data_IF_956395179719
#
_entry.id   IF_956395179719
#
_cell.length_a   1.000
_cell.length_b   1.000
_cell.length_c   1.000
_cell.angle_alpha   90.00
_cell.angle_beta   90.00
_cell.angle_gamma   90.00
#
_symmetry.space_group_name_H-M   'P 1'
#
loop_
_entity.id
_entity.type
_entity.pdbx_description
1 polymer ?
#
# COMPACT_ATOMS: atom_id res chain seq x y z
N UNK A 1 -21.58 2.00 3.31
CA UNK A 1 -21.26 3.01 2.48
C UNK A 1 -22.87 3.13 2.26
N UNK A 2 -24.06 2.80 1.52
CA UNK A 2 -25.15 3.33 1.83
C UNK A 2 -25.63 4.02 3.30
N UNK A 3 -25.78 3.08 4.32
CA UNK A 3 -25.90 3.92 5.49
C UNK A 3 -25.41 4.61 5.86
N UNK A 4 -24.23 5.23 5.46
CA UNK A 4 -23.57 6.09 5.57
C UNK A 4 -23.11 7.65 4.88
N UNK A 5 -24.89 6.83 3.83
CA UNK A 5 -24.17 8.51 2.76
C UNK A 5 -23.27 8.32 1.99
N UNK A 6 -22.81 7.58 1.64
CA UNK A 6 -21.54 7.50 0.84
C UNK A 6 -21.28 7.33 -0.83
N UNK A 7 -21.53 8.33 -1.31
CA UNK A 7 -22.04 7.93 -2.99
C UNK A 7 -20.48 7.37 -3.75
N UNK A 8 -20.72 6.24 -4.07
CA UNK A 8 -19.41 5.75 -4.53
C UNK A 8 -19.32 4.68 -6.00
N UNK A 9 -19.15 5.63 -7.02
CA UNK A 9 -19.20 5.31 -8.27
C UNK A 9 -18.23 4.25 -7.99
N UNK A 10 -17.82 3.05 -8.72
CA UNK A 10 -17.39 1.92 -8.83
C UNK A 10 -16.61 2.03 -10.48
N UNK A 11 -15.27 1.77 -10.21
CA UNK A 11 -14.88 1.71 -11.41
C UNK A 11 -14.10 0.57 -11.36
N UNK A 12 -13.94 -0.16 -12.45
CA UNK A 12 -13.34 -1.59 -12.41
C UNK A 12 -12.06 -1.53 -13.23
N UNK A 13 -10.90 -1.96 -12.78
CA UNK A 13 -9.56 -2.56 -13.30
C UNK A 13 -9.36 -3.18 -13.69
N UNK A 14 -8.90 -3.68 -15.15
CA UNK A 14 -8.93 -4.49 -15.79
C UNK A 14 -7.75 -5.27 -16.15
N UNK A 15 -6.63 -4.79 -16.19
CA UNK A 15 -5.28 -4.61 -16.50
C UNK A 15 -4.12 -4.40 -15.35
N UNK A 16 -3.14 -4.55 -15.27
CA UNK A 16 -1.93 -4.05 -14.95
C UNK A 16 -1.59 -2.70 -15.52
N UNK A 17 -1.68 -2.25 -14.30
CA UNK A 17 -1.42 -0.48 -14.61
C UNK A 17 -2.51 0.28 -15.13
N UNK A 18 -3.68 -0.34 -14.54
CA UNK A 18 -4.91 0.42 -15.68
C UNK A 18 -5.39 1.97 -14.04
N UNK A 19 -5.39 1.21 -13.13
CA UNK A 19 -5.67 2.11 -12.08
C UNK A 19 -4.22 3.78 -12.12
N UNK A 20 -3.57 3.30 -11.97
CA UNK A 20 -2.01 4.14 -12.45
C UNK A 20 -2.42 4.86 -13.60
N UNK A 21 -2.69 4.39 -14.93
CA UNK A 21 -3.06 5.13 -15.79
C UNK A 21 -4.27 6.34 -15.57
N UNK A 22 -5.15 5.87 -14.85
CA UNK A 22 -6.34 5.87 -15.08
C UNK A 22 -6.62 7.34 -14.04
N UNK A 23 -5.76 6.97 -12.61
CA UNK A 23 -5.42 8.57 -11.79
C UNK A 23 -4.49 9.26 -12.67
N UNK A 24 -3.82 9.68 -13.10
CA UNK A 24 -2.69 9.93 -13.65
C UNK A 24 -3.35 11.31 -14.23
N UNK A 25 -4.88 10.22 -15.67
CA UNK A 25 -5.09 11.10 -16.51
C UNK A 25 -6.54 12.18 -16.10
N UNK A 26 -7.10 11.47 -15.49
CA UNK A 26 -8.31 11.64 -15.14
C UNK A 26 -8.48 12.62 -14.01
N UNK A 27 -9.78 14.13 -14.60
CA UNK A 27 -9.88 15.32 -13.26
C UNK A 27 -10.25 14.59 -12.54
N UNK A 28 -9.69 14.34 -11.26
CA UNK A 28 -10.03 13.83 -9.56
C UNK A 28 -10.71 15.05 -8.74
N UNK A 29 -10.78 16.07 -9.30
CA UNK A 29 -11.53 17.12 -8.74
C UNK A 29 -12.52 17.14 -7.68
N UNK A 30 -13.42 16.54 -8.67
CA UNK A 30 -14.85 15.92 -8.32
C UNK A 30 -14.82 15.09 -7.01
N UNK A 31 -13.69 14.42 -7.06
CA UNK A 31 -13.92 13.08 -5.90
C UNK A 31 -13.20 13.57 -4.34
N UNK A 32 -13.43 13.64 -3.28
CA UNK A 32 -13.26 14.17 -1.88
C UNK A 32 -12.11 12.67 -1.74
N UNK A 33 -12.35 11.84 -1.79
CA UNK A 33 -11.65 10.54 -1.63
C UNK A 33 -11.62 9.59 -2.16
N UNK A 34 -10.34 8.93 -2.65
CA UNK A 34 -10.10 7.81 -2.98
C UNK A 34 -10.25 6.44 -2.41
N UNK A 35 -11.11 5.49 -2.85
CA UNK A 35 -11.30 4.39 -2.34
C UNK A 35 -10.25 3.13 -2.96
N UNK A 36 -9.86 2.47 -2.18
CA UNK A 36 -8.86 1.51 -3.87
C UNK A 36 -9.55 -0.12 -2.96
N UNK A 37 -10.14 -0.37 -3.24
CA UNK A 37 -10.29 -2.20 -3.02
C UNK A 37 -9.68 -3.36 -3.51
N UNK A 38 -8.49 -3.52 -3.11
CA UNK A 38 -7.87 -4.72 -3.39
C UNK A 38 -6.81 -4.94 -2.39
N UNK A 39 -5.44 -5.28 -2.55
CA UNK A 39 -4.50 -5.55 -2.19
C UNK A 39 -3.58 -4.12 -2.46
N UNK A 40 -1.91 -4.15 -1.30
CA UNK A 40 -1.76 -3.38 -1.68
C UNK A 40 -0.72 -3.46 -2.87
N UNK A 41 -0.71 -4.04 -4.38
CA UNK A 41 -0.45 -3.36 -5.40
C UNK A 41 -1.12 -2.53 -6.18
N UNK A 42 -2.68 -2.32 -5.94
CA UNK A 42 -3.54 -1.65 -6.39
C UNK A 42 -3.03 -0.50 -5.72
N UNK A 43 -3.26 0.12 -4.86
CA UNK A 43 -2.91 1.28 -3.94
C UNK A 43 -1.43 2.23 -4.29
N UNK A 44 -0.56 0.98 -4.53
CA UNK A 44 1.02 1.87 -5.01
C UNK A 44 0.89 1.86 -6.65
N UNK A 45 -0.07 1.42 -7.56
CA UNK A 45 -0.46 1.72 -9.18
C UNK A 45 -0.98 2.87 -8.83
N UNK A 46 -1.75 3.36 -7.99
CA UNK A 46 -2.68 4.92 -7.68
C UNK A 46 -2.00 5.92 -6.88
N UNK A 47 -1.05 5.65 -5.97
CA UNK A 47 0.11 6.27 -5.61
C UNK A 47 0.56 6.70 -6.92
N UNK A 48 1.74 6.10 -7.13
CA UNK A 48 2.63 5.95 -8.08
C UNK A 48 1.78 7.13 -9.40
N UNK A 49 0.89 6.68 -9.97
CA UNK A 49 -0.27 7.61 -10.93
C UNK A 49 -0.12 9.21 -10.37
N UNK A 50 -0.67 9.23 -9.28
CA UNK A 50 -1.05 10.51 -8.48
C UNK A 50 0.40 11.27 -8.64
N UNK A 51 1.75 10.79 -8.09
CA UNK A 51 2.85 11.41 -8.06
C UNK A 51 3.17 11.46 -9.50
N UNK A 52 2.87 11.13 -10.65
CA UNK A 52 3.55 11.48 -11.81
C UNK A 52 2.33 13.01 -12.57
N UNK A 53 1.86 13.03 -11.90
CA UNK A 53 0.69 14.38 -12.15
C UNK A 53 1.02 15.99 -12.17
N UNK A 54 0.78 16.62 -12.77
CA UNK A 54 1.46 18.09 -12.87
C UNK A 54 0.93 18.74 -11.33
N UNK A 55 -0.46 18.31 -10.93
CA UNK A 55 -0.72 18.62 -9.80
C UNK A 55 -0.45 17.93 -8.58
N UNK A 56 0.25 16.97 -8.03
CA UNK A 56 0.23 16.19 -7.64
C UNK A 56 0.28 16.20 -5.88
N UNK A 57 1.01 17.40 -5.45
CA UNK A 57 1.52 18.19 -4.44
C UNK A 57 -0.38 18.24 -3.96
N UNK A 58 -1.27 18.46 -4.61
CA UNK A 58 -2.65 19.05 -4.30
C UNK A 58 -3.54 17.62 -3.99
N UNK A 59 -3.37 17.15 -5.25
CA UNK A 59 -3.79 15.42 -5.52
C UNK A 59 -3.59 14.69 -4.33
N UNK A 60 -2.01 14.77 -3.88
CA UNK A 60 -1.78 13.73 -2.84
C UNK A 60 -2.06 14.40 -1.10
N UNK A 61 -2.86 15.67 -0.93
CA UNK A 61 -3.90 15.71 0.20
C UNK A 61 -4.84 15.54 0.04
N UNK A 62 -5.53 14.83 -0.74
CA UNK A 62 -7.00 13.98 -0.55
C UNK A 62 -6.82 12.57 -0.18
N UNK A 63 -7.79 12.39 0.61
CA UNK A 63 -7.42 11.07 1.77
C UNK A 63 -7.39 9.60 0.28
N UNK A 64 -6.38 8.91 0.77
CA UNK A 64 -6.50 7.52 -0.36
C UNK A 64 -7.47 6.60 1.12
N UNK A 65 -8.05 5.68 0.35
CA UNK A 65 -8.84 4.52 1.46
C UNK A 65 -8.52 3.39 0.75
N UNK A 66 -7.89 2.35 1.52
CA UNK A 66 -7.75 0.67 1.25
C UNK A 66 -8.71 0.17 1.97
N UNK A 67 -9.82 -0.35 1.04
CA UNK A 67 -10.60 -2.50 1.93
C UNK A 67 -9.96 -2.95 1.18
N UNK A 68 -9.52 -4.26 1.94
CA UNK A 68 -8.75 -5.03 1.74
C UNK A 68 -9.43 -6.04 0.66
N UNK A 69 -9.12 -6.76 -0.35
CA UNK A 69 -10.09 -7.72 -0.97
C UNK A 69 -8.67 -8.44 -2.14
N UNK A 70 -7.32 -8.08 -1.90
CA UNK A 70 -6.20 -8.81 -2.24
C UNK A 70 -5.64 -10.00 -0.99
N UNK A 71 -4.26 -10.99 -1.76
CA UNK A 71 -3.64 -11.68 -1.10
C UNK A 71 -2.66 -11.42 -0.26
N UNK A 72 -2.35 -10.03 -0.56
CA UNK A 72 -1.12 -8.70 0.37
C UNK A 72 -2.37 -8.07 0.72
N UNK A 73 -2.29 -7.58 2.06
CA UNK A 73 -2.94 -6.52 3.02
C UNK A 73 -2.61 -5.81 3.41
N UNK A 74 -0.76 -5.34 3.79
CA UNK A 74 -0.31 -5.40 4.50
C UNK A 74 -0.63 -3.99 5.02
N UNK A 75 -0.72 -2.72 4.26
CA UNK A 75 -1.45 -1.54 5.01
C UNK A 75 -2.71 -1.55 5.55
N UNK A 76 -3.52 -2.59 4.89
CA UNK A 76 -4.84 -2.21 5.40
C UNK A 76 -4.91 -3.08 7.15
N UNK A 77 -4.16 -4.40 7.29
CA UNK A 77 -3.74 -4.83 8.38
C UNK A 77 -2.96 -4.02 9.58
N UNK A 78 -2.18 -3.27 9.55
CA UNK A 78 -1.39 -1.83 9.84
C UNK A 78 -2.56 -0.76 10.32
N UNK A 79 -3.05 -0.57 9.22
CA UNK A 79 -4.05 0.47 9.73
C UNK A 79 -5.18 -0.02 10.76
N UNK A 80 -5.74 -0.86 10.87
CA UNK A 80 -6.50 -1.85 11.59
C UNK A 80 -6.22 -1.72 12.83
N UNK A 81 -4.85 -2.32 12.92
CA UNK A 81 -3.86 -2.17 14.25
C UNK A 81 -3.53 -0.62 14.70
N UNK A 82 -3.05 0.21 14.17
CA UNK A 82 -3.06 1.38 14.52
C UNK A 82 -4.27 2.44 15.16
N UNK A 83 -5.54 1.69 14.17
CA UNK A 83 -6.62 1.73 14.85
C UNK A 83 -7.42 1.47 16.31
N UNK A 84 -6.41 0.71 16.84
CA UNK A 84 -6.81 -0.15 18.14
C UNK A 84 -7.62 -1.16 18.11
N UNK A 85 -7.77 -2.08 16.83
CA UNK A 85 -8.58 -3.53 16.45
C UNK A 85 -7.18 -4.52 16.79
N UNK A 86 -8.00 -5.05 16.70
CA UNK A 86 -7.76 -6.63 16.85
C UNK A 86 -7.27 -7.50 15.73
N UNK A 87 -5.91 -7.98 15.89
CA UNK A 87 -5.81 -8.91 14.58
C UNK A 87 -6.56 -9.15 14.51
N UNK A 88 -7.13 -9.25 12.71
CA UNK A 88 -8.16 -10.02 12.37
C UNK A 88 -7.73 -9.99 10.69
N UNK A 89 -8.08 -11.10 10.33
CA UNK A 89 -7.71 -11.16 8.95
C UNK A 89 -9.66 -11.43 7.47
N UNK A 90 -9.04 -11.29 6.15
CA UNK A 90 -10.56 -11.80 5.63
C UNK A 90 -11.43 -10.77 6.01
N UNK A 91 -12.70 -11.38 5.51
CA UNK A 91 -13.76 -10.36 6.25
C UNK A 91 -13.98 -9.63 7.62
N UNK A 92 -13.51 -10.13 8.21
CA UNK A 92 -13.09 -8.74 9.69
C UNK A 92 -12.57 -7.88 9.52
N UNK A 93 -10.99 -8.17 8.90
CA UNK A 93 -10.68 -6.89 8.08
C UNK A 93 -11.47 -6.28 7.44
N UNK A 94 -11.69 -6.13 6.52
CA UNK A 94 -12.89 -5.67 5.94
C UNK A 94 -13.93 -5.08 6.49
N UNK A 95 -14.20 -5.31 7.09
CA UNK A 95 -15.24 -4.91 8.10
C UNK A 95 -14.59 -3.68 9.31
N UNK A 96 -14.00 -4.14 9.73
CA UNK A 96 -13.18 -2.66 10.32
C UNK A 96 -12.18 -1.59 9.69
N UNK A 97 -11.71 -1.61 8.60
CA UNK A 97 -11.28 -1.05 7.54
C UNK A 97 -12.72 -0.34 6.88
N UNK A 98 -13.56 -0.82 6.60
CA UNK A 98 -15.14 -0.24 6.39
C UNK A 98 -15.66 0.72 7.19
N UNK A 99 -15.42 0.01 8.22
CA UNK A 99 -16.05 1.22 9.66
C UNK A 99 -15.08 2.83 9.75
N UNK A 100 -13.76 2.29 9.67
CA UNK A 100 -12.55 3.24 9.78
C UNK A 100 -13.23 4.38 8.49
N UNK A 101 -13.53 3.93 7.32
CA UNK A 101 -14.01 4.76 5.99
C UNK A 101 -15.35 5.31 6.34
N UNK A 102 -16.29 4.65 6.79
CA UNK A 102 -17.66 5.49 7.60
C UNK A 102 -17.29 6.29 8.54
N UNK A 103 -16.30 6.40 9.34
CA UNK A 103 -15.98 7.55 10.72
C UNK A 103 -15.69 8.34 9.75
N UNK A 104 -15.00 8.40 9.04
CA UNK A 104 -13.91 9.35 7.98
C UNK A 104 -12.84 10.18 8.67
N UNK A 105 -12.34 8.91 9.31
CA UNK A 105 -11.09 9.35 10.03
C UNK A 105 -9.96 8.87 9.19
N UNK A 106 -9.21 9.57 9.39
CA UNK A 106 -8.01 9.73 8.25
C UNK A 106 -6.23 9.82 8.78
N UNK A 107 -5.20 9.82 9.16
CA UNK A 107 -4.16 10.14 9.27
C UNK A 107 -3.14 10.24 8.27
N UNK A 108 -2.08 11.05 8.30
CA UNK A 108 -0.82 11.74 7.35
C UNK A 108 0.15 10.18 7.45
N UNK A 109 0.27 9.92 6.58
CA UNK A 109 1.32 8.39 5.91
C UNK A 109 2.73 8.52 5.23
N UNK A 110 3.25 8.51 5.90
CA UNK A 110 5.06 8.38 5.43
C UNK A 110 4.76 7.79 3.77
N UNK A 111 5.57 8.56 2.83
CA UNK A 111 5.87 7.91 1.65
C UNK A 111 7.57 7.93 1.63
N UNK A 112 7.99 6.86 1.14
CA UNK A 112 9.48 6.39 0.40
C UNK A 112 9.66 7.10 -0.99
N UNK A 113 10.59 7.88 -1.48
CA UNK A 113 10.76 8.20 -2.75
C UNK A 113 11.77 7.31 -3.32
N UNK A 114 11.85 6.41 -4.34
CA UNK A 114 13.08 5.34 -4.29
C UNK A 114 13.24 6.00 -5.61
N UNK A 115 14.74 6.11 -6.01
CA UNK A 115 15.52 6.03 -7.16
C UNK A 115 16.20 5.22 -7.54
N UNK A 116 16.40 4.63 -8.62
CA UNK A 116 16.91 3.93 -9.58
C UNK A 116 18.79 4.45 -10.08
N UNK A 117 19.45 3.37 -10.14
CA UNK A 117 20.76 4.03 -11.21
C UNK A 117 19.99 4.20 -12.21
N UNK A 118 19.23 3.59 -13.33
CA UNK A 118 18.86 3.72 -14.14
C UNK A 118 18.01 5.11 -14.87
N UNK A 119 18.20 5.71 -13.32
CA UNK A 119 17.24 7.31 -13.29
C UNK A 119 15.65 7.13 -13.14
N UNK A 120 15.01 5.93 -12.99
CA UNK A 120 13.73 6.23 -12.52
C UNK A 120 13.24 6.58 -11.31
N UNK A 121 11.97 7.16 -10.83
CA UNK A 121 11.92 7.31 -9.72
C UNK A 121 10.49 6.66 -9.60
N UNK A 122 10.32 6.20 -8.16
CA UNK A 122 9.18 5.12 -7.90
C UNK A 122 8.36 5.75 -6.33
N UNK A 123 7.59 5.17 -5.76
CA UNK A 123 7.28 5.95 -4.39
C UNK A 123 6.53 4.48 -3.84
N UNK A 124 6.86 4.18 -2.38
CA UNK A 124 6.36 3.35 -1.63
C UNK A 124 5.75 3.46 -0.59
N UNK A 125 5.00 2.98 0.11
CA UNK A 125 4.40 3.51 1.15
C UNK A 125 4.41 2.51 2.34
N UNK A 126 4.54 0.94 2.24
CA UNK A 126 5.19 0.21 3.37
C UNK A 126 6.74 -0.41 3.05
N UNK A 127 7.56 -0.41 2.38
CA UNK A 127 9.15 -0.74 2.08
C UNK A 127 9.60 -1.16 0.83
N UNK A 128 10.33 -1.50 0.57
CA UNK A 128 11.71 -2.09 -0.76
C UNK A 128 11.97 -3.45 0.45
N UNK A 129 12.30 -4.30 -1.03
CA UNK A 129 12.74 -5.67 0.02
C UNK A 129 14.10 -5.80 -1.12
N UNK A 130 15.29 -6.25 -1.17
CA UNK A 130 16.01 -6.96 -1.12
C UNK A 130 16.59 -8.22 -0.63
N UNK A 131 16.83 -8.78 -1.43
CA UNK A 131 17.55 -10.60 -1.45
C UNK A 131 16.13 -11.95 -0.62
N UNK A 132 15.59 -12.46 0.42
CA UNK A 132 15.50 -13.60 0.77
C UNK A 132 13.90 -12.69 0.32
N UNK A 133 13.37 -11.68 0.73
CA UNK A 133 12.05 -10.95 1.40
C UNK A 133 11.60 -11.32 0.10
N UNK A 134 12.39 -10.78 -1.23
CA UNK A 134 12.35 -10.42 -2.59
C UNK A 134 12.03 -11.21 -3.22
N UNK A 135 12.59 -13.05 -3.09
CA UNK A 135 12.85 -13.83 -3.67
C UNK A 135 11.80 -14.66 -3.14
N UNK A 136 11.15 -14.21 -1.87
CA UNK A 136 10.09 -14.84 -1.52
C UNK A 136 8.75 -14.44 -1.90
N UNK A 137 8.65 -13.08 -2.19
CA UNK A 137 7.66 -12.48 -3.05
C UNK A 137 7.22 -12.51 -4.70
N UNK A 138 8.73 -12.92 -4.98
CA UNK A 138 8.53 -13.09 -6.35
C UNK A 138 7.81 -14.63 -6.60
N UNK A 139 8.51 -15.24 -6.03
CA UNK A 139 8.41 -17.06 -6.59
C UNK A 139 7.10 -17.79 -5.53
N UNK A 140 6.18 -16.92 -5.01
CA UNK A 140 5.08 -16.91 -4.36
C UNK A 140 4.29 -16.77 -5.32
N UNK A 141 4.23 -15.56 -6.52
CA UNK A 141 3.12 -15.40 -7.39
C UNK A 141 2.33 -16.44 -7.83
N UNK A 142 3.13 -17.16 -8.19
CA UNK A 142 2.68 -18.94 -9.08
C UNK A 142 1.44 -19.92 -8.01
N UNK A 143 1.66 -18.99 -6.66
CA UNK A 143 0.86 -19.77 -5.56
C UNK A 143 -0.53 -18.47 -5.23
N UNK A 144 -0.72 -17.47 -6.27
CA UNK A 144 -1.34 -16.51 -5.76
C UNK A 144 -2.59 -17.03 -5.42
N UNK A 145 -3.59 -18.33 -5.59
CA UNK A 145 -4.40 -18.39 -5.68
C UNK A 145 -4.89 -18.98 -4.93
N UNK A 146 -3.91 -19.36 -3.35
CA UNK A 146 -3.64 -20.16 -2.01
C UNK A 146 -3.92 -18.26 -0.78
N UNK A 147 -4.12 -17.40 -1.72
CA UNK A 147 -4.09 -16.26 -0.82
C UNK A 147 -2.84 -15.93 -0.21
N UNK A 148 -3.28 -15.36 1.51
CA UNK A 148 -1.91 -15.40 2.09
C UNK A 148 -1.05 -16.45 2.60
N UNK A 149 -1.68 -17.92 1.89
CA UNK A 149 -0.52 -18.59 2.10
C UNK A 149 -0.02 -19.02 1.47
N UNK A 150 0.55 -18.34 0.75
CA UNK A 150 1.43 -18.36 -0.64
C UNK A 150 2.90 -17.69 0.16
N UNK A 151 2.51 -16.92 0.95
CA UNK A 151 3.96 -16.36 1.53
C UNK A 151 4.67 -17.48 2.27
N UNK A 152 3.81 -18.13 2.89
CA UNK A 152 4.10 -19.44 4.03
C UNK A 152 4.91 -20.37 3.10
N UNK A 153 4.79 -20.51 1.82
CA UNK A 153 4.70 -21.70 1.21
C UNK A 153 6.07 -21.03 0.16
N UNK A 154 5.88 -19.94 -0.31
CA UNK A 154 7.24 -19.50 -0.63
C UNK A 154 8.55 -19.74 0.42
N UNK A 155 8.10 -18.67 1.20
CA UNK A 155 9.35 -18.76 2.65
C UNK A 155 10.20 -20.13 3.00
N UNK A 156 9.18 -21.44 2.86
CA UNK A 156 9.68 -22.65 3.19
C UNK A 156 10.16 -22.70 1.68
N UNK A 157 10.30 -22.77 0.44
CA UNK A 157 10.86 -23.12 -0.48
C UNK A 157 12.15 -22.02 -0.67
N UNK A 158 12.21 -21.01 -0.24
CA UNK A 158 12.97 -19.92 -0.51
C UNK A 158 13.98 -20.87 0.48
N UNK A 159 13.92 -21.18 1.63
CA UNK A 159 14.29 -21.22 3.09
C UNK A 159 15.13 -22.76 2.40
N UNK A 160 14.69 -23.58 1.84
CA UNK A 160 15.35 -24.43 0.90
C UNK A 160 16.73 -24.84 0.15
N UNK A 161 16.46 -23.27 -0.53
CA UNK A 161 17.05 -23.14 -1.05
C UNK A 161 18.36 -21.91 -0.91
N UNK A 162 18.22 -21.46 0.21
CA UNK A 162 18.94 -20.14 0.97
C UNK A 162 20.23 -19.76 -0.40
N UNK A 163 20.17 -18.58 -0.69
CA UNK A 163 20.93 -17.53 -1.11
C UNK A 163 22.08 -16.77 -0.34
N UNK A 164 23.01 -17.05 -0.85
CA UNK A 164 23.63 -15.36 0.00
C UNK A 164 23.66 -14.22 -1.24
N UNK A 165 23.04 -13.26 -0.89
CA UNK A 165 23.42 -11.73 -1.77
C UNK A 165 24.53 -11.09 -1.24
N UNK A 166 25.11 -10.52 -2.52
CA UNK A 166 26.09 -9.82 -2.50
C UNK A 166 25.74 -8.56 -2.55
N UNK A 167 25.62 -7.25 -2.00
CA UNK A 167 25.46 -6.00 -1.75
C UNK A 167 25.93 -5.15 -0.90
N UNK A 168 25.90 -3.48 -0.99
CA UNK A 168 26.63 -2.66 0.10
C UNK A 168 25.48 -1.99 0.51
N UNK A 169 25.10 -1.95 1.61
CA UNK A 169 23.97 -0.87 2.20
C UNK A 169 24.86 0.20 3.24
N UNK A 170 23.95 1.28 3.10
CA UNK A 170 24.75 2.46 3.43
C UNK A 170 23.32 3.61 3.37
N UNK A 171 23.15 3.93 5.38
CA UNK A 171 21.82 4.75 5.58
C UNK A 171 22.61 6.34 6.21
N UNK A 172 21.84 7.09 6.39
CA UNK A 172 21.53 7.84 7.27
C UNK A 172 20.98 8.23 8.26
N UNK A 173 21.07 7.73 9.74
CA UNK A 173 20.77 7.91 10.89
C UNK A 173 19.64 9.14 11.36
N UNK A 174 18.57 8.94 11.24
CA UNK A 174 17.98 10.19 12.18
C UNK A 174 18.50 10.86 13.24
N UNK A 175 18.57 11.57 12.85
CA UNK A 175 19.37 12.45 14.35
C UNK A 175 17.96 12.50 15.23
N UNK A 176 18.43 12.39 16.44
CA UNK A 176 17.82 12.42 17.61
C UNK A 176 17.32 14.13 17.68
N UNK A 177 15.56 13.95 17.58
CA UNK A 177 15.49 15.79 18.04
C UNK A 177 15.95 15.85 19.45
N UNK A 178 16.51 17.05 19.56
CA UNK A 178 16.47 18.08 20.78
C UNK A 178 15.09 17.92 21.59
N UNK A 179 14.99 17.27 22.43
CA UNK A 179 12.99 17.07 23.02
C UNK A 179 12.79 18.54 23.53
N UNK A 180 11.57 19.28 22.76
CA UNK A 180 10.93 20.09 23.41
C UNK A 180 10.17 19.37 24.54
N UNK A 181 9.93 19.71 25.88
CA UNK A 181 8.81 19.30 26.70
C UNK A 181 8.01 19.40 25.97
N UNK A 182 6.74 18.61 26.37
CA UNK A 182 5.31 18.64 26.03
C UNK A 182 4.92 19.73 26.89
N UNK A 183 4.06 20.32 26.31
CA UNK A 183 3.30 21.46 27.34
C UNK A 183 1.76 20.94 27.36
#
# INVERSE_FOLDING_TARGET
LAKADIPAPLFVTERPNHAHEKVRDEDLSQWDTLVVMAGDGLLYEVVNGLMERPDWEDMMKKPLCILPAGSGNALAASINHYAGNDHVVKKKLLMNCSFILCKRLHTQMDLVSLSTASGRRLFSFLGFGWGFISDVDIDSEKYRGLGSARFTLGTLQCLAKLRVYQGRLSYLPVCPEQGNPPS
#
